data_IF_935618723895
#
_entry.id   IF_935618723895
#
_cell.length_a   1.000
_cell.length_b   1.000
_cell.length_c   1.000
_cell.angle_alpha   90.00
_cell.angle_beta   90.00
_cell.angle_gamma   90.00
#
_symmetry.space_group_name_H-M   'P 1'
#
loop_
_entity.id
_entity.type
_entity.pdbx_description
1 polymer ?
#
# COMPACT_ATOMS: atom_id res chain seq x y z
N UNK A 1 2.52 33.20 -3.80
CA UNK A 1 3.08 32.91 -2.87
C UNK A 1 1.98 32.69 -1.63
N UNK A 2 0.94 33.76 -2.14
CA UNK A 2 -0.38 33.76 -1.35
C UNK A 2 -1.53 32.62 -1.44
N UNK A 3 -1.23 31.62 -2.76
CA UNK A 3 -1.89 30.40 -3.55
C UNK A 3 -1.52 29.74 -2.58
N UNK A 4 0.12 29.69 -2.53
CA UNK A 4 0.70 28.77 -1.83
C UNK A 4 0.43 28.20 -0.19
N UNK A 5 0.42 29.60 0.04
CA UNK A 5 -0.17 29.93 1.90
C UNK A 5 -1.16 29.30 1.80
N UNK A 6 -2.09 29.70 1.33
CA UNK A 6 -3.63 29.29 1.92
C UNK A 6 -3.93 27.31 1.24
N UNK A 7 -3.03 26.94 -0.24
CA UNK A 7 -3.41 25.58 -0.13
C UNK A 7 -2.26 24.89 1.32
N UNK A 8 -1.39 25.39 1.52
CA UNK A 8 -0.89 24.61 2.54
C UNK A 8 -1.34 24.75 3.88
N UNK A 9 -1.86 26.59 4.43
CA UNK A 9 -2.76 26.24 5.14
C UNK A 9 -4.15 25.21 5.49
N UNK A 10 -4.34 25.41 4.67
CA UNK A 10 -6.00 24.64 3.88
C UNK A 10 -5.73 22.78 3.87
N UNK A 11 -4.28 22.20 3.43
CA UNK A 11 -3.70 21.06 3.82
C UNK A 11 -3.43 20.90 4.95
N UNK A 12 -2.71 21.55 5.85
CA UNK A 12 -2.37 21.62 7.15
C UNK A 12 -3.22 21.49 8.36
N UNK A 13 -4.33 21.75 7.81
CA UNK A 13 -5.84 22.44 8.90
C UNK A 13 -6.42 21.00 8.71
N UNK A 14 -6.31 20.45 7.63
CA UNK A 14 -7.17 19.37 7.18
C UNK A 14 -6.77 18.41 7.11
N UNK A 15 -5.21 18.50 6.99
CA UNK A 15 -4.63 17.14 7.72
C UNK A 15 -3.93 16.65 9.04
N UNK A 16 -3.59 17.71 9.73
CA UNK A 16 -3.72 17.46 11.12
C UNK A 16 -4.79 17.36 12.04
N UNK A 17 -5.24 18.12 12.61
CA UNK A 17 -6.60 17.93 12.76
C UNK A 17 -7.72 16.75 12.73
N UNK A 18 -7.88 16.25 11.93
CA UNK A 18 -8.90 15.31 11.74
C UNK A 18 -8.10 13.89 11.97
N UNK A 19 -6.99 13.67 11.03
CA UNK A 19 -6.22 12.80 11.24
C UNK A 19 -5.80 12.49 12.23
N UNK A 20 -4.81 13.19 13.01
CA UNK A 20 -4.60 13.24 14.10
C UNK A 20 -5.57 12.49 15.11
N UNK A 21 -6.62 12.95 15.42
CA UNK A 21 -7.84 12.84 16.15
C UNK A 21 -8.38 11.34 15.96
N UNK A 22 -8.38 10.92 14.34
CA UNK A 22 -8.54 9.57 14.38
C UNK A 22 -7.31 8.25 14.51
N UNK A 23 -5.95 9.21 14.48
CA UNK A 23 -5.20 8.29 14.76
C UNK A 23 -5.46 7.72 16.84
N UNK A 24 -5.30 9.06 17.27
CA UNK A 24 -5.60 9.35 18.58
C UNK A 24 -6.54 7.78 19.09
N UNK A 25 -7.47 8.17 17.99
CA UNK A 25 -8.61 7.68 18.62
C UNK A 25 -8.63 6.05 18.48
N UNK A 26 -8.09 5.59 16.84
CA UNK A 26 -7.72 4.30 16.47
C UNK A 26 -6.62 3.37 17.56
N UNK A 27 -5.68 4.42 18.21
CA UNK A 27 -4.97 3.66 19.14
C UNK A 27 -5.33 3.72 20.43
N UNK A 28 -6.31 4.39 20.56
CA UNK A 28 -7.02 3.96 22.04
C UNK A 28 -7.69 3.20 22.21
N UNK A 29 -8.68 2.89 20.85
CA UNK A 29 -9.46 1.82 20.67
C UNK A 29 -8.69 0.65 20.44
N UNK A 30 -7.30 0.85 19.56
CA UNK A 30 -6.35 -1.10 19.80
C UNK A 30 -5.90 -1.30 20.83
N UNK A 31 -5.82 -0.03 21.72
CA UNK A 31 -5.19 -0.38 23.41
C UNK A 31 -6.04 -0.91 24.32
N UNK A 32 -7.40 -0.38 24.53
CA UNK A 32 -8.35 -0.93 25.14
C UNK A 32 -9.18 -2.26 24.57
N UNK A 33 -8.85 -2.26 23.29
CA UNK A 33 -9.17 -3.47 22.51
C UNK A 33 -8.21 -4.71 23.10
N UNK A 34 -7.12 -4.76 22.51
CA UNK A 34 -6.16 -5.86 23.38
C UNK A 34 -6.33 -6.21 24.76
N UNK A 35 -6.42 -5.17 25.89
CA UNK A 35 -6.24 -5.25 27.19
C UNK A 35 -7.48 -6.47 27.31
N UNK A 36 -8.75 -5.95 26.95
CA UNK A 36 -9.96 -6.60 27.12
C UNK A 36 -9.67 -7.96 26.30
N UNK A 37 -9.53 -7.99 25.48
CA UNK A 37 -9.34 -9.50 24.76
C UNK A 37 -8.23 -10.35 25.07
N UNK A 38 -7.41 -9.64 26.05
CA UNK A 38 -6.27 -10.90 26.59
C UNK A 38 -6.99 -11.23 27.95
N UNK A 39 -7.85 -10.19 28.35
CA UNK A 39 -8.36 -11.12 30.02
C UNK A 39 -9.58 -11.98 29.56
N UNK A 40 -10.53 -11.35 28.69
CA UNK A 40 -11.64 -12.60 27.98
C UNK A 40 -11.76 -13.35 27.38
N UNK A 41 -10.10 -13.60 26.26
CA UNK A 41 -10.55 -14.06 25.05
C UNK A 41 -8.93 -14.86 24.70
N UNK A 42 -8.21 -15.07 25.55
CA UNK A 42 -6.69 -15.77 25.32
C UNK A 42 -6.95 -16.77 24.13
N UNK A 43 -7.91 -17.42 24.53
CA UNK A 43 -7.91 -18.55 22.87
C UNK A 43 -8.19 -17.47 21.66
N UNK A 44 -9.01 -16.65 21.31
CA UNK A 44 -8.89 -16.03 19.93
C UNK A 44 -7.53 -14.95 19.59
N UNK A 45 -6.89 -14.70 21.30
CA UNK A 45 -5.76 -13.33 21.13
C UNK A 45 -4.27 -14.46 20.51
N UNK A 46 -4.18 -15.80 20.98
CA UNK A 46 -3.23 -16.52 20.06
C UNK A 46 -3.47 -16.78 18.39
N UNK A 47 -4.79 -16.92 18.50
CA UNK A 47 -5.06 -17.33 16.84
C UNK A 47 -4.83 -16.09 15.76
N UNK A 48 -5.21 -14.70 16.28
CA UNK A 48 -4.71 -13.53 16.08
C UNK A 48 -3.00 -13.37 16.03
N UNK A 49 -2.64 -13.49 17.32
CA UNK A 49 -1.40 -13.60 17.41
C UNK A 49 -0.48 -14.24 15.85
N UNK A 50 -0.89 -15.32 15.59
CA UNK A 50 -0.62 -16.92 14.85
C UNK A 50 -0.87 -15.70 13.56
N UNK A 51 -1.68 -14.90 13.35
CA UNK A 51 -1.86 -14.53 11.84
C UNK A 51 -1.43 -13.04 11.62
N UNK A 52 -1.01 -12.42 13.00
CA UNK A 52 0.16 -11.18 12.44
C UNK A 52 1.37 -11.32 11.91
N UNK A 53 1.92 -12.17 11.86
CA UNK A 53 3.02 -11.61 11.41
C UNK A 53 3.14 -12.69 9.57
N UNK A 54 2.14 -13.26 9.35
CA UNK A 54 1.59 -13.88 8.17
C UNK A 54 1.19 -12.43 7.21
N UNK A 55 0.33 -11.62 8.08
CA UNK A 55 -0.23 -10.43 7.66
C UNK A 55 0.87 -9.45 7.24
N UNK A 56 1.96 -9.23 8.39
CA UNK A 56 3.42 -8.36 7.60
C UNK A 56 3.74 -8.61 6.87
N UNK A 57 4.52 -10.23 6.82
CA UNK A 57 5.10 -10.61 5.64
C UNK A 57 3.99 -10.06 4.14
N UNK A 58 2.76 -10.58 3.98
CA UNK A 58 2.00 -10.21 3.32
C UNK A 58 2.24 -8.58 2.72
N UNK A 59 2.15 -7.56 3.99
CA UNK A 59 2.19 -6.47 3.25
C UNK A 59 3.62 -6.03 2.98
N UNK A 60 4.19 -5.89 3.31
CA UNK A 60 5.85 -5.91 3.48
C UNK A 60 6.34 -6.59 1.77
N UNK A 61 5.43 -7.52 1.49
CA UNK A 61 6.19 -8.29 0.24
C UNK A 61 5.58 -7.20 -1.28
N UNK A 62 3.72 -7.13 -0.53
CA UNK A 62 2.85 -6.40 -1.33
C UNK A 62 3.65 -4.64 -1.30
N UNK A 63 4.03 -4.02 -0.34
CA UNK A 63 4.58 -2.60 -0.59
C UNK A 63 6.33 -2.70 -1.48
N UNK A 64 7.40 -4.24 -1.13
CA UNK A 64 8.31 -4.21 -1.68
C UNK A 64 7.88 -4.38 -3.16
N UNK A 65 7.30 -5.47 -3.78
CA UNK A 65 6.73 -5.92 -5.25
C UNK A 65 5.92 -4.16 -5.89
N UNK A 66 5.58 -3.39 -5.54
CA UNK A 66 5.01 -2.03 -5.89
C UNK A 66 6.47 -1.22 -5.34
N UNK A 67 6.92 -0.55 -4.89
CA UNK A 67 8.44 0.25 -5.09
C UNK A 67 9.51 -0.67 -6.17
N UNK A 68 9.67 -2.06 -6.20
CA UNK A 68 10.23 -2.48 -6.89
C UNK A 68 10.23 -2.25 -8.62
N UNK A 69 8.77 -2.43 -8.84
CA UNK A 69 8.11 -1.98 -9.90
C UNK A 69 8.39 -0.44 -10.22
N UNK A 70 7.84 0.44 -9.58
CA UNK A 70 7.58 2.05 -10.04
C UNK A 70 9.56 1.92 -10.17
N UNK A 71 10.59 1.49 -8.96
CA UNK A 71 11.70 2.21 -9.92
C UNK A 71 12.31 1.20 -10.88
N UNK A 72 12.27 0.21 -11.80
CA UNK A 72 12.53 -0.35 -12.76
C UNK A 72 11.12 0.04 -14.00
N UNK A 73 10.48 0.75 -13.43
CA UNK A 73 10.33 1.34 -14.75
C UNK A 73 10.14 2.81 -14.92
N UNK A 74 10.26 3.28 -13.45
CA UNK A 74 11.33 4.94 -14.16
C UNK A 74 12.23 4.80 -14.68
N UNK A 75 13.40 3.93 -14.36
CA UNK A 75 14.83 3.64 -15.02
C UNK A 75 14.58 3.22 -16.48
N UNK A 76 13.50 2.87 -17.16
CA UNK A 76 12.76 2.63 -18.52
C UNK A 76 12.70 3.87 -18.85
N UNK A 77 11.65 4.37 -18.63
CA UNK A 77 11.60 5.48 -19.14
C UNK A 77 12.63 6.69 -18.89
N UNK A 78 13.41 6.76 -18.40
CA UNK A 78 14.01 8.00 -18.29
C UNK A 78 14.77 7.85 -19.27
N UNK A 79 15.60 6.43 -19.82
CA UNK A 79 16.11 5.74 -21.08
C UNK A 79 15.48 6.25 -22.14
N UNK A 80 14.43 5.93 -22.61
CA UNK A 80 13.36 6.10 -23.51
C UNK A 80 13.28 8.00 -23.67
N UNK A 81 13.22 8.83 -22.65
CA UNK A 81 12.85 10.30 -22.72
C UNK A 81 13.80 11.08 -22.74
N UNK A 82 14.94 10.67 -22.52
CA UNK A 82 16.36 10.96 -22.50
C UNK A 82 16.81 11.03 -24.04
N UNK A 83 15.85 10.19 -24.66
CA UNK A 83 16.48 9.91 -26.60
C UNK A 83 15.39 10.54 -27.18
N UNK A 84 14.49 10.56 -26.45
CA UNK A 84 13.23 11.61 -26.66
C UNK A 84 13.60 13.26 -26.99
N UNK A 85 14.25 13.33 -25.43
CA UNK A 85 14.54 14.78 -25.63
C UNK A 85 15.88 15.33 -26.62
N UNK A 86 16.89 14.53 -26.69
CA UNK A 86 17.76 14.49 -27.61
C UNK A 86 17.36 14.98 -29.04
N UNK A 87 16.29 14.15 -29.40
CA UNK A 87 15.75 13.88 -30.62
C UNK A 87 15.26 15.52 -30.84
N UNK A 88 14.38 15.98 -30.00
CA UNK A 88 13.46 16.82 -30.05
C UNK A 88 14.54 18.60 -30.01
N UNK A 89 15.79 18.56 -29.30
CA UNK A 89 16.59 19.47 -28.94
C UNK A 89 17.35 19.21 -30.39
N UNK A 90 17.95 18.15 -31.25
CA UNK A 90 18.49 18.15 -32.51
C UNK A 90 17.37 18.19 -33.75
N UNK A 91 15.95 18.83 -33.40
CA UNK A 91 14.94 18.65 -34.47
C UNK A 91 15.45 18.84 -35.97
N UNK A 92 16.24 20.19 -35.97
CA UNK A 92 16.54 20.41 -37.58
C UNK A 92 17.39 19.74 -38.30
N UNK A 93 18.44 19.15 -37.06
CA UNK A 93 19.44 17.84 -37.69
C UNK A 93 18.78 16.81 -37.78
N UNK A 94 17.76 16.40 -37.30
CA UNK A 94 16.92 15.10 -37.83
C UNK A 94 16.46 15.03 -38.84
N UNK A 95 15.85 16.42 -39.15
CA UNK A 95 14.96 16.46 -40.42
C UNK A 95 15.74 16.57 -41.29
N UNK A 96 17.05 17.72 -41.14
CA UNK A 96 17.86 17.82 -42.02
C UNK A 96 18.82 16.18 -43.32
N UNK A 97 18.88 15.42 -41.85
CA UNK A 97 18.87 14.01 -42.31
C UNK A 97 17.90 12.93 -42.31
N UNK A 98 16.75 13.44 -42.59
CA UNK A 98 15.58 12.87 -42.99
C UNK A 98 15.56 11.30 -42.25
N UNK A 99 15.83 11.22 -40.93
CA UNK A 99 16.48 10.30 -39.96
C UNK A 99 14.82 10.08 -39.25
N UNK A 100 14.42 10.34 -39.22
CA UNK A 100 12.67 10.84 -38.49
C UNK A 100 12.20 9.33 -37.98
N UNK A 101 12.10 8.80 -38.97
CA UNK A 101 12.18 6.95 -38.84
C UNK A 101 12.92 6.43 -38.01
N UNK A 102 13.97 6.68 -38.33
CA UNK A 102 15.07 6.13 -37.45
C UNK A 102 14.65 5.98 -35.72
N UNK A 103 15.01 7.48 -35.64
CA UNK A 103 14.56 7.93 -34.25
C UNK A 103 13.22 7.62 -33.45
N UNK A 104 12.14 7.23 -34.48
CA UNK A 104 10.82 6.60 -34.00
C UNK A 104 10.87 5.28 -33.88
N UNK A 105 11.65 4.13 -34.56
CA UNK A 105 11.86 2.64 -34.23
C UNK A 105 12.81 2.69 -33.33
N UNK A 106 13.67 3.52 -33.04
CA UNK A 106 14.05 3.00 -31.77
C UNK A 106 13.19 3.49 -30.53
N UNK A 107 12.60 4.81 -30.46
CA UNK A 107 11.62 4.48 -29.47
C UNK A 107 10.96 3.65 -29.17
N UNK A 108 10.27 3.37 -30.15
CA UNK A 108 9.38 1.90 -29.83
C UNK A 108 10.04 0.86 -29.63
N UNK A 109 11.18 0.43 -29.63
CA UNK A 109 11.92 -0.69 -29.47
C UNK A 109 12.24 -0.46 -27.98
N UNK A 110 12.44 0.76 -27.20
CA UNK A 110 12.98 0.92 -26.03
C UNK A 110 11.26 1.09 -25.49
N UNK A 111 10.61 1.23 -26.11
CA UNK A 111 8.82 1.09 -25.01
C UNK A 111 8.49 -0.35 -25.09
N UNK A 112 9.00 -1.32 -25.88
CA UNK A 112 8.40 -2.93 -26.39
C UNK A 112 9.01 -3.54 -24.92
N UNK A 113 9.78 -3.47 -24.38
CA UNK A 113 11.04 -3.98 -23.39
C UNK A 113 9.98 -3.62 -22.33
N UNK A 114 9.73 -2.65 -21.07
CA UNK A 114 8.97 -2.10 -20.64
C UNK A 114 7.19 -2.49 -20.83
N UNK A 115 7.21 -2.63 -21.71
CA UNK A 115 5.46 -3.03 -22.06
C UNK A 115 5.82 -4.53 -21.43
N UNK A 116 6.18 -5.14 -22.16
CA UNK A 116 6.07 -7.06 -22.14
C UNK A 116 6.53 -7.34 -20.89
N UNK A 117 7.94 -6.69 -20.08
CA UNK A 117 8.08 -6.90 -18.86
C UNK A 117 6.80 -6.07 -18.03
N UNK A 118 6.15 -5.32 -18.09
CA UNK A 118 4.45 -4.60 -17.63
C UNK A 118 3.63 -5.86 -17.19
N UNK A 119 3.77 -6.47 -18.40
CA UNK A 119 1.80 -7.56 -18.57
C UNK A 119 2.46 -8.54 -17.49
N UNK A 120 4.19 -9.02 -17.01
CA UNK A 120 4.62 -10.21 -16.94
C UNK A 120 4.49 -10.39 -15.17
N UNK A 121 5.07 -8.48 -15.17
CA UNK A 121 4.67 -8.01 -13.78
C UNK A 121 3.42 -7.95 -13.29
N UNK A 122 2.65 -7.40 -14.16
CA UNK A 122 1.24 -7.68 -13.69
C UNK A 122 0.40 -8.49 -13.61
N UNK A 123 0.62 -9.84 -13.65
CA UNK A 123 0.29 -11.19 -13.38
C UNK A 123 0.65 -11.64 -12.24
N UNK A 124 2.00 -11.61 -12.07
CA UNK A 124 2.82 -11.73 -11.09
C UNK A 124 2.14 -10.70 -9.53
N UNK A 125 2.05 -9.58 -9.66
CA UNK A 125 1.88 -8.71 -8.80
C UNK A 125 0.26 -9.06 -8.52
N UNK A 126 -0.96 -9.26 -9.47
CA UNK A 126 -2.18 -9.60 -9.36
C UNK A 126 -2.31 -11.05 -8.40
N UNK A 127 -1.94 -12.07 -8.79
CA UNK A 127 -1.01 -13.55 -8.34
C UNK A 127 -1.14 -13.06 -6.61
N UNK A 128 -0.19 -12.39 -6.21
CA UNK A 128 0.33 -12.16 -4.92
C UNK A 128 -0.66 -11.09 -3.91
N UNK A 129 -1.52 -9.87 -4.98
CA UNK A 129 -2.56 -9.59 -4.29
C UNK A 129 -3.31 -9.87 -3.78
N UNK A 130 -4.14 -10.43 -5.00
CA UNK A 130 -5.21 -11.62 -4.92
C UNK A 130 -5.10 -12.84 -3.31
N UNK A 131 -3.85 -13.52 -3.50
CA UNK A 131 -3.22 -14.65 -2.77
C UNK A 131 -3.00 -13.74 -0.79
N UNK A 132 -2.55 -12.60 -0.91
CA UNK A 132 -2.66 -11.94 0.16
C UNK A 132 -3.77 -11.24 0.81
N UNK A 133 -4.66 -10.78 0.08
CA UNK A 133 -5.87 -10.38 0.40
C UNK A 133 -7.17 -11.96 0.94
N UNK A 134 -6.92 -13.09 -0.24
CA UNK A 134 -7.33 -14.20 0.46
C UNK A 134 -7.00 -14.59 1.63
N UNK A 135 -5.67 -14.83 2.09
CA UNK A 135 -5.39 -15.20 3.29
C UNK A 135 -6.19 -14.09 4.89
N UNK A 136 -6.08 -12.99 4.42
CA UNK A 136 -7.04 -11.44 5.46
C UNK A 136 -8.25 -12.14 5.57
N UNK A 137 -8.94 -12.36 4.71
CA UNK A 137 -10.36 -13.25 4.59
C UNK A 137 -10.11 -14.67 5.52
N UNK A 138 -9.53 -15.45 4.89
CA UNK A 138 -9.46 -16.83 5.77
C UNK A 138 -9.32 -16.59 7.29
N UNK A 139 -8.67 -15.80 7.66
CA UNK A 139 -8.08 -15.05 8.98
C UNK A 139 -9.48 -14.51 9.54
N UNK A 140 -10.47 -13.78 8.81
CA UNK A 140 -11.63 -13.03 9.53
C UNK A 140 -12.33 -14.19 9.31
N UNK A 141 -12.49 -15.39 8.74
CA UNK A 141 -13.41 -16.38 8.90
C UNK A 141 -13.14 -17.37 9.83
N UNK A 142 -11.81 -17.69 10.42
CA UNK A 142 -11.43 -18.30 11.09
C UNK A 142 -11.64 -17.83 12.55
N UNK A 143 -11.91 -16.59 12.88
CA UNK A 143 -12.17 -15.48 14.01
C UNK A 143 -13.67 -15.81 14.14
N UNK A 144 -14.11 -15.26 13.58
CA UNK A 144 -15.82 -15.84 13.57
C UNK A 144 -15.91 -17.51 13.63
N UNK A 145 -15.13 -18.57 13.42
CA UNK A 145 -15.99 -19.81 13.01
C UNK A 145 -15.41 -20.19 15.23
N UNK A 146 -13.99 -20.14 14.73
CA UNK A 146 -13.58 -20.23 16.45
C UNK A 146 -14.50 -19.13 17.45
N UNK A 147 -14.74 -18.05 17.39
CA UNK A 147 -15.57 -16.84 17.62
C UNK A 147 -16.94 -17.39 18.45
N UNK A 148 -17.78 -17.56 17.19
CA UNK A 148 -19.08 -18.29 17.43
C UNK A 148 -19.59 -19.40 18.18
N UNK A 149 -18.52 -20.40 18.19
CA UNK A 149 -17.77 -21.51 18.88
C UNK A 149 -17.46 -21.72 20.46
N UNK A 150 -16.88 -20.11 20.58
CA UNK A 150 -16.55 -19.62 22.24
C UNK A 150 -17.79 -19.40 22.87
N UNK A 151 -18.45 -18.50 21.93
CA UNK A 151 -19.52 -17.54 22.30
C UNK A 151 -20.55 -18.82 22.54
N UNK A 152 -21.30 -19.34 21.99
CA UNK A 152 -21.80 -21.45 22.16
C UNK A 152 -21.49 -21.94 23.32
N UNK A 153 -20.41 -21.82 23.53
CA UNK A 153 -20.25 -22.41 24.97
C UNK A 153 -19.68 -21.29 26.44
N UNK A 154 -20.43 -20.15 26.18
CA UNK A 154 -20.46 -19.16 27.36
C UNK A 154 -19.31 -18.75 27.48
N UNK A 155 -18.06 -19.21 26.89
CA UNK A 155 -15.94 -18.97 27.45
C UNK A 155 -16.35 -17.06 26.99
N UNK A 156 -17.17 -17.33 26.34
CA UNK A 156 -16.39 -15.96 25.38
C UNK A 156 -17.72 -14.47 25.27
N UNK A 157 -18.43 -13.68 25.83
CA UNK A 157 -19.62 -12.68 25.55
C UNK A 157 -19.36 -12.13 23.97
N UNK A 158 -20.22 -12.13 23.13
CA UNK A 158 -20.11 -11.56 21.53
C UNK A 158 -19.84 -9.97 21.40
N UNK A 159 -19.44 -8.88 22.77
CA UNK A 159 -18.98 -7.85 22.74
C UNK A 159 -17.52 -8.19 22.14
N UNK A 160 -16.89 -9.28 23.08
CA UNK A 160 -15.48 -8.95 22.73
C UNK A 160 -14.68 -9.76 21.79
N UNK A 161 -16.24 -10.57 21.03
CA UNK A 161 -15.76 -10.74 19.75
C UNK A 161 -15.57 -9.70 18.71
N UNK A 162 -17.08 -8.89 18.73
CA UNK A 162 -16.88 -7.80 17.44
C UNK A 162 -15.31 -7.02 18.16
N UNK A 163 -15.19 -6.77 19.13
CA UNK A 163 -13.98 -5.80 20.00
C UNK A 163 -12.96 -6.26 19.20
N UNK A 164 -12.43 -7.53 19.14
CA UNK A 164 -11.34 -8.24 18.44
C UNK A 164 -11.69 -8.08 16.96
N UNK A 165 -12.71 -8.31 15.75
CA UNK A 165 -13.09 -7.85 14.92
C UNK A 165 -12.77 -6.40 14.59
N UNK A 166 -13.05 -5.42 14.84
CA UNK A 166 -12.61 -4.00 14.97
C UNK A 166 -11.35 -3.88 14.92
N UNK A 167 -10.87 -4.00 15.96
CA UNK A 167 -9.68 -3.97 16.42
C UNK A 167 -8.55 -4.51 15.29
N UNK A 168 -8.92 -5.93 14.55
CA UNK A 168 -8.11 -6.18 13.69
C UNK A 168 -8.49 -5.12 12.19
N UNK A 169 -9.68 -4.77 11.86
CA UNK A 169 -10.48 -3.80 10.83
C UNK A 169 -9.33 -2.26 10.67
N UNK A 170 -9.14 -1.55 12.36
CA UNK A 170 -8.61 -0.33 12.61
C UNK A 170 -6.77 -0.96 12.35
N UNK A 171 -6.85 -1.80 12.42
CA UNK A 171 -4.85 -2.33 12.81
C UNK A 171 -4.51 -1.93 10.88
N UNK A 172 -5.60 -2.97 10.25
CA UNK A 172 -5.30 -3.04 8.81
C UNK A 172 -5.37 -1.43 8.29
N UNK A 173 -6.39 -0.88 8.61
CA UNK A 173 -6.76 0.65 8.32
C UNK A 173 -5.52 1.35 8.55
N UNK A 174 -4.95 0.87 9.76
CA UNK A 174 -3.89 2.24 10.07
C UNK A 174 -2.71 1.30 9.02
N UNK A 175 -2.47 0.41 8.86
CA UNK A 175 -1.09 0.12 8.19
C UNK A 175 -1.45 0.36 6.88
N UNK A 176 -2.77 0.85 5.65
CA UNK A 176 -3.15 1.00 4.78
C UNK A 176 -2.69 2.38 5.19
N UNK A 177 -3.15 3.19 6.18
CA UNK A 177 -2.74 5.20 5.99
C UNK A 177 -1.32 5.14 6.02
N UNK A 178 -0.80 4.61 7.06
CA UNK A 178 1.25 4.43 7.23
C UNK A 178 1.84 4.16 5.82
N UNK A 179 0.80 2.88 5.10
CA UNK A 179 1.64 2.88 3.42
C UNK A 179 1.43 3.46 2.82
N UNK A 180 -0.31 4.65 3.24
CA UNK A 180 -0.38 5.74 1.82
C UNK A 180 0.96 7.58 2.28
N UNK A 181 1.26 6.95 3.73
CA UNK A 181 2.52 7.86 3.99
C UNK A 181 3.54 7.51 3.97
N UNK A 182 4.24 6.36 3.61
CA UNK A 182 5.13 6.23 3.14
C UNK A 182 6.33 6.95 2.15
N UNK A 183 5.43 7.41 0.67
CA UNK A 183 6.25 8.19 -0.01
C UNK A 183 6.50 9.65 0.33
N UNK A 184 5.70 10.45 1.12
CA UNK A 184 5.78 11.31 1.89
C UNK A 184 6.66 11.66 3.00
N UNK A 185 7.06 10.12 3.89
CA UNK A 185 8.05 10.13 4.75
C UNK A 185 9.20 9.77 4.12
N UNK A 186 9.25 9.21 3.33
CA UNK A 186 10.56 9.21 1.92
C UNK A 186 11.19 10.30 1.70
N UNK A 187 10.28 11.43 0.82
CA UNK A 187 9.97 12.71 0.43
C UNK A 187 10.80 13.45 2.09
N UNK A 188 10.36 13.53 2.76
CA UNK A 188 10.42 14.42 3.96
C UNK A 188 11.79 13.90 4.73
N UNK A 189 12.67 12.96 4.72
CA UNK A 189 14.12 12.54 5.29
C UNK A 189 14.95 12.87 4.20
N UNK A 190 14.86 13.18 3.12
CA UNK A 190 15.54 13.63 1.93
C UNK A 190 15.62 15.23 1.99
N UNK A 191 15.20 15.87 2.39
CA UNK A 191 14.94 17.33 2.77
C UNK A 191 15.55 17.98 3.66
#
# INVERSE_FOLDING_TARGET
LCTRLATEASAVQGASGVRIGVMLQNLAALGTGIIISFVFAWQLTLLVLGFVPLLIVGGFLQNYLMTGFASKDKKTFEKAGKITVESIQNIRTVVQLTKEDYFYEQYCSLLEIPYRASIRRAHLFGLFFSLSNSVMYFCLAALFRLGSYLVQKNSITFEALLLCFNCIVFATQSVGQTASLAPDYNKAVQS
#
